data_IF_201577061822
#
_entry.id   IF_201577061822
#
_cell.length_a   1.000
_cell.length_b   1.000
_cell.length_c   1.000
_cell.angle_alpha   90.00
_cell.angle_beta   90.00
_cell.angle_gamma   90.00
#
_symmetry.space_group_name_H-M   'P 1'
#
loop_
_entity.id
_entity.type
_entity.pdbx_description
1 polymer ?
#
# COMPACT_ATOMS: atom_id res chain seq x y z
N UNK A 1 34.23 20.84 -4.34
CA UNK A 1 33.56 19.76 -4.15
C UNK A 1 32.31 20.27 -3.15
N UNK A 2 31.27 19.74 -4.09
CA UNK A 2 29.86 20.45 -3.70
C UNK A 2 29.15 19.19 -3.57
N UNK A 3 28.56 19.50 -2.15
CA UNK A 3 27.48 18.59 -1.47
C UNK A 3 26.34 18.32 -2.09
N UNK A 4 27.08 17.43 -2.76
CA UNK A 4 25.59 16.53 -3.53
C UNK A 4 25.17 15.72 -2.27
N UNK A 5 23.95 16.14 -1.85
CA UNK A 5 23.29 15.90 -1.59
C UNK A 5 21.90 15.29 -2.79
N UNK A 6 21.79 13.85 -2.48
CA UNK A 6 21.04 13.19 -3.67
C UNK A 6 19.12 13.36 -2.50
N UNK A 7 18.28 13.59 -3.70
CA UNK A 7 17.01 13.47 -3.05
C UNK A 7 16.16 12.63 -3.78
N UNK A 8 15.05 11.70 -3.34
CA UNK A 8 14.14 10.94 -3.30
C UNK A 8 13.20 10.99 -3.07
N UNK A 9 11.57 11.29 -3.74
CA UNK A 9 10.82 11.23 -3.18
C UNK A 9 9.47 10.12 -3.51
N UNK A 10 8.59 9.60 -3.26
CA UNK A 10 7.64 8.91 -3.46
C UNK A 10 6.26 8.89 -2.69
N UNK A 11 5.30 8.47 -3.38
CA UNK A 11 4.07 8.56 -2.70
C UNK A 11 3.55 7.44 -2.50
N UNK A 12 2.47 7.04 -1.57
CA UNK A 12 1.98 5.70 -1.05
C UNK A 12 0.75 5.33 -1.96
N UNK A 13 0.45 4.30 -1.50
CA UNK A 13 -1.03 4.00 -1.75
C UNK A 13 -1.94 2.96 -0.94
N UNK A 14 -3.68 2.91 -1.23
CA UNK A 14 -4.03 1.89 -0.75
C UNK A 14 -4.84 0.96 -1.50
N UNK A 15 -5.22 -0.32 -1.28
CA UNK A 15 -5.99 -0.98 -1.40
C UNK A 15 -7.66 -1.22 -1.44
N UNK A 16 -7.89 -0.75 -2.30
CA UNK A 16 -9.35 -0.59 -2.41
C UNK A 16 -10.20 -1.91 -2.01
N UNK A 17 -9.87 -2.95 -3.28
CA UNK A 17 -10.04 -4.17 -2.49
C UNK A 17 -9.51 -5.55 -3.30
N UNK A 18 -9.27 -6.99 -2.88
CA UNK A 18 -8.53 -7.72 -3.76
C UNK A 18 -6.94 -8.67 -3.08
N UNK A 19 -7.27 -7.80 -1.55
CA UNK A 19 -6.07 -8.10 -0.61
C UNK A 19 -6.34 -9.73 -0.28
N UNK A 20 -4.86 -10.23 -0.44
CA UNK A 20 -4.63 -12.05 -0.37
C UNK A 20 -5.21 -12.53 -1.62
N UNK A 21 -6.31 -12.26 -2.43
CA UNK A 21 -6.87 -13.01 -3.57
C UNK A 21 -5.86 -12.42 -4.52
N UNK A 22 -5.56 -11.42 -4.26
CA UNK A 22 -4.13 -11.04 -5.46
C UNK A 22 -2.97 -11.57 -5.66
N UNK A 23 -2.86 -12.87 -4.73
CA UNK A 23 -1.49 -13.45 -4.26
C UNK A 23 -1.85 -14.39 -5.34
N UNK A 24 -3.21 -15.41 -5.47
CA UNK A 24 -3.33 -16.40 -6.04
C UNK A 24 -4.34 -16.30 -7.18
N UNK A 25 -3.39 -14.79 -8.13
CA UNK A 25 -3.96 -14.48 -9.19
C UNK A 25 -5.71 -13.92 -9.40
N UNK A 26 -6.14 -13.71 -8.96
CA UNK A 26 -7.04 -12.87 -8.84
C UNK A 26 -7.08 -10.76 -8.82
N UNK A 27 -7.86 -10.56 -9.29
CA UNK A 27 -7.64 -9.11 -9.85
C UNK A 27 -7.55 -8.29 -8.17
N UNK A 28 -7.39 -7.66 -7.97
CA UNK A 28 -6.80 -6.24 -7.18
C UNK A 28 -6.77 -5.04 -7.80
N UNK A 29 -7.81 -3.96 -6.91
CA UNK A 29 -7.91 -3.06 -6.97
C UNK A 29 -7.33 -1.55 -5.94
N UNK A 30 -6.23 -0.83 -6.55
CA UNK A 30 -5.56 0.25 -5.75
C UNK A 30 -5.27 1.56 -6.53
N UNK A 31 -5.18 2.39 -5.55
CA UNK A 31 -5.43 4.13 -5.38
C UNK A 31 -4.12 4.17 -4.81
N UNK A 32 -3.32 5.07 -5.84
CA UNK A 32 -2.05 6.29 -5.31
C UNK A 32 -2.46 7.01 -4.19
N UNK A 33 -1.80 7.40 -3.23
CA UNK A 33 -2.21 8.40 -1.90
C UNK A 33 -1.10 9.52 -2.38
N UNK A 34 -1.24 10.45 -3.49
CA UNK A 34 -0.09 11.10 -3.75
C UNK A 34 -0.12 12.53 -3.03
N UNK A 35 -0.52 12.61 -1.99
CA UNK A 35 -0.52 13.65 -0.98
C UNK A 35 0.21 13.02 0.63
N UNK A 36 0.59 11.42 0.38
CA UNK A 36 0.77 10.61 1.61
C UNK A 36 2.31 10.41 1.27
N UNK A 37 3.57 11.21 1.40
CA UNK A 37 4.61 11.34 0.49
C UNK A 37 5.86 10.46 1.95
N UNK A 38 6.88 9.88 1.14
CA UNK A 38 7.91 9.60 1.72
C UNK A 38 9.63 10.38 0.69
N UNK A 39 10.11 10.95 1.68
CA UNK A 39 11.38 11.30 1.60
C UNK A 39 12.61 10.53 1.84
N UNK A 40 14.03 10.39 1.04
CA UNK A 40 15.17 9.69 1.20
C UNK A 40 16.07 10.53 0.93
N UNK A 41 16.84 10.95 1.59
CA UNK A 41 18.20 11.96 1.22
C UNK A 41 19.38 10.90 1.80
N UNK A 42 20.24 11.14 0.50
CA UNK A 42 21.63 10.66 0.67
C UNK A 42 22.86 11.86 0.82
N UNK A 43 23.57 11.25 1.47
CA UNK A 43 24.34 12.45 2.39
C UNK A 43 26.21 11.24 2.11
N UNK A 44 27.08 11.97 2.02
CA UNK A 44 27.96 11.66 2.54
C UNK A 44 28.37 11.84 3.70
N UNK A 45 28.95 10.56 4.20
CA UNK A 45 29.30 9.68 5.41
C UNK A 45 31.03 9.44 5.77
N UNK A 46 31.16 9.60 7.02
CA UNK A 46 32.39 8.55 7.52
C UNK A 46 33.16 7.57 7.41
N UNK A 47 31.90 6.39 7.27
CA UNK A 47 32.04 5.15 7.24
C UNK A 47 31.37 5.02 6.01
N UNK A 48 31.36 3.55 5.52
CA UNK A 48 30.77 2.92 4.61
C UNK A 48 29.63 2.81 4.96
N UNK A 49 28.58 2.10 3.88
CA UNK A 49 26.93 2.23 4.05
C UNK A 49 27.24 0.53 4.78
N UNK A 50 26.57 0.40 5.65
CA UNK A 50 26.07 -1.25 6.04
C UNK A 50 24.71 -1.61 5.60
N UNK A 51 25.23 -3.21 4.85
CA UNK A 51 24.04 -3.81 4.43
C UNK A 51 22.98 -4.35 5.81
N UNK A 52 21.40 -4.25 5.84
CA UNK A 52 21.00 -4.79 7.03
C UNK A 52 19.90 -5.54 6.19
N UNK A 53 20.02 -7.04 5.98
CA UNK A 53 18.90 -7.27 4.91
C UNK A 53 17.70 -7.65 5.48
N UNK A 54 16.75 -7.24 6.22
CA UNK A 54 15.49 -7.27 6.80
C UNK A 54 14.50 -5.79 6.31
N UNK A 55 15.65 -4.74 5.99
CA UNK A 55 15.46 -3.77 5.81
C UNK A 55 15.13 -3.31 4.29
N UNK A 56 14.16 -2.38 3.83
CA UNK A 56 13.92 -2.24 2.27
C UNK A 56 14.50 -1.22 2.03
N UNK A 57 14.86 0.07 2.91
CA UNK A 57 15.71 1.01 2.40
C UNK A 57 16.90 0.52 2.08
N UNK A 58 17.73 -0.40 3.27
CA UNK A 58 19.18 -0.84 3.03
C UNK A 58 19.12 -1.97 1.53
N UNK A 59 17.82 -2.62 1.17
CA UNK A 59 17.92 -3.24 0.18
C UNK A 59 17.78 -2.10 -0.84
N UNK A 60 17.44 -1.53 -1.08
CA UNK A 60 16.82 -0.41 -2.39
C UNK A 60 18.33 0.50 -2.41
N UNK A 61 18.64 1.05 -1.02
CA UNK A 61 20.19 1.30 -1.58
C UNK A 61 21.26 0.27 -2.07
N UNK A 62 21.05 -0.81 -1.49
CA UNK A 62 21.99 -1.88 -2.14
C UNK A 62 22.06 -2.55 -3.71
N UNK A 63 20.72 -2.62 -4.18
CA UNK A 63 20.38 -2.65 -5.22
C UNK A 63 20.15 -1.26 -6.91
N UNK A 64 20.39 -0.43 -5.65
CA UNK A 64 21.02 0.94 -6.68
C UNK A 64 22.35 0.96 -7.00
N UNK A 65 23.27 0.63 -5.84
CA UNK A 65 24.79 0.74 -5.78
C UNK A 65 25.09 -0.71 -6.75
N UNK A 66 24.39 -2.02 -6.21
CA UNK A 66 24.66 -3.03 -7.70
C UNK A 66 24.78 -2.57 -8.42
N UNK A 67 23.52 -1.80 -9.01
CA UNK A 67 23.39 -1.33 -10.79
C UNK A 67 24.22 -0.90 -11.10
N UNK A 68 24.62 0.43 -10.37
CA UNK A 68 25.78 1.17 -10.53
C UNK A 68 27.08 0.56 -10.45
N UNK A 69 27.02 -0.70 -10.19
CA UNK A 69 28.68 -1.25 -9.91
C UNK A 69 29.45 -0.29 -8.78
N UNK A 70 29.18 -0.16 -8.18
CA UNK A 70 29.38 0.81 -6.93
C UNK A 70 29.81 0.05 -5.42
N UNK A 71 31.56 -0.16 -4.89
CA UNK A 71 31.61 -1.33 -4.07
C UNK A 71 31.94 -0.56 -3.02
N UNK A 72 32.03 0.48 -2.61
CA UNK A 72 32.89 0.57 -1.66
C UNK A 72 32.22 2.66 -1.25
N UNK A 73 31.31 2.55 -0.70
CA UNK A 73 30.58 4.17 -0.58
C UNK A 73 30.25 4.35 0.82
N UNK A 74 30.85 5.69 0.98
CA UNK A 74 30.70 6.18 2.54
C UNK A 74 29.60 7.40 2.27
N UNK A 75 28.50 6.71 2.12
CA UNK A 75 27.25 7.50 2.16
C UNK A 75 26.41 6.90 3.34
N UNK A 76 25.28 7.72 3.63
CA UNK A 76 24.24 7.68 4.32
C UNK A 76 22.59 7.85 3.70
N UNK A 77 22.15 7.22 3.43
CA UNK A 77 20.51 7.44 3.41
C UNK A 77 19.64 7.87 4.90
N UNK A 78 19.21 8.91 4.83
CA UNK A 78 18.50 9.06 5.55
C UNK A 78 16.84 9.73 5.17
N UNK A 79 15.72 9.13 6.20
CA UNK A 79 14.25 8.94 5.77
C UNK A 79 13.54 9.94 6.48
N UNK A 80 12.49 10.65 5.73
CA UNK A 80 11.42 11.37 6.28
C UNK A 80 10.14 10.77 5.48
N UNK A 81 9.35 10.34 6.17
CA UNK A 81 8.06 9.45 5.86
C UNK A 81 7.02 10.02 6.37
N UNK A 82 5.81 10.05 5.72
CA UNK A 82 4.42 10.77 6.07
C UNK A 82 3.94 9.52 6.50
N UNK A 83 3.90 8.42 5.98
CA UNK A 83 3.55 7.00 5.68
C UNK A 83 3.62 6.98 7.14
N UNK A 84 2.38 5.46 7.72
CA UNK A 84 3.15 4.71 8.72
C UNK A 84 3.43 3.80 8.39
N UNK A 85 4.21 3.23 9.43
CA UNK A 85 5.31 2.15 9.32
C UNK A 85 4.39 0.59 9.50
N UNK A 86 3.95 -0.36 8.13
CA UNK A 86 3.39 -1.58 8.54
C UNK A 86 2.28 -1.52 8.33
N UNK A 87 1.76 -0.27 7.91
CA UNK A 87 -0.04 -0.24 7.82
C UNK A 87 -0.49 -0.56 6.35
N UNK A 88 0.01 -1.59 5.61
CA UNK A 88 -0.21 -2.00 4.53
C UNK A 88 -0.77 -0.74 3.40
N UNK A 89 0.01 0.69 3.71
CA UNK A 89 -0.23 1.94 3.01
C UNK A 89 1.35 1.98 1.97
N UNK A 90 1.30 0.78 1.88
CA UNK A 90 2.68 0.62 0.74
C UNK A 90 4.04 0.91 0.81
N UNK A 91 3.96 0.80 2.41
CA UNK A 91 5.26 1.76 2.81
C UNK A 91 6.91 1.29 2.54
N UNK A 92 6.88 -0.13 2.33
CA UNK A 92 7.59 -0.59 1.91
C UNK A 92 8.54 0.01 0.66
N UNK A 93 7.54 -0.48 -0.30
CA UNK A 93 7.35 -0.18 -1.41
C UNK A 93 8.05 1.53 -1.99
N UNK A 94 7.30 2.48 -1.33
CA UNK A 94 7.07 4.12 -1.38
C UNK A 94 8.56 4.11 -0.56
N UNK A 95 9.22 3.46 0.49
CA UNK A 95 10.61 3.82 0.82
C UNK A 95 11.63 3.37 0.03
N UNK A 96 11.07 1.81 -1.24
CA UNK A 96 12.38 1.47 -1.95
C UNK A 96 12.73 2.52 -3.17
N UNK A 97 11.61 2.84 -3.42
CA UNK A 97 11.55 4.31 -4.46
C UNK A 97 11.58 5.41 -4.37
N UNK A 98 11.28 5.85 -3.01
CA UNK A 98 11.90 7.42 -2.31
C UNK A 98 13.87 7.31 -2.47
N UNK A 99 14.04 5.79 -2.05
CA UNK A 99 15.53 5.41 -1.59
C UNK A 99 16.39 5.25 -3.14
N UNK A 100 15.52 5.16 -4.09
CA UNK A 100 16.46 4.58 -5.17
C UNK A 100 16.44 5.57 -5.98
N UNK A 101 15.46 6.52 -5.95
CA UNK A 101 15.52 8.20 -7.02
C UNK A 101 16.60 8.73 -6.21
N UNK A 102 17.15 8.82 -5.00
CA UNK A 102 17.57 9.36 -4.06
C UNK A 102 19.16 9.22 -4.21
N UNK A 103 19.56 7.94 -4.34
CA UNK A 103 21.14 7.10 -4.93
C UNK A 103 21.22 7.58 -6.10
N UNK A 104 20.21 7.96 -6.98
CA UNK A 104 20.22 7.93 -8.04
C UNK A 104 20.89 9.65 -8.70
N UNK A 105 20.39 10.65 -7.97
CA UNK A 105 20.17 11.38 -8.16
C UNK A 105 21.74 12.03 -7.38
N UNK A 106 22.11 11.34 -6.28
CA UNK A 106 23.03 11.77 -5.63
C UNK A 106 24.41 11.41 -6.49
N UNK A 107 24.25 10.60 -7.51
CA UNK A 107 25.21 10.13 -8.54
C UNK A 107 25.17 10.58 -9.54
N UNK A 108 23.80 11.12 -10.24
CA UNK A 108 23.80 12.06 -11.24
C UNK A 108 23.44 10.92 -12.22
N UNK A 109 22.57 9.75 -12.42
CA UNK A 109 23.22 8.35 -13.12
C UNK A 109 21.62 8.63 -13.85
N UNK A 110 21.35 8.05 -14.65
CA UNK A 110 20.05 8.07 -15.28
C UNK A 110 19.21 7.35 -14.83
N UNK A 111 17.64 6.94 -14.67
CA UNK A 111 16.58 6.14 -14.04
C UNK A 111 15.64 5.95 -14.71
N UNK A 112 15.67 5.43 -15.76
CA UNK A 112 14.43 5.19 -16.34
C UNK A 112 13.62 4.42 -16.01
N UNK A 113 12.07 4.38 -16.04
CA UNK A 113 11.20 3.91 -15.33
C UNK A 113 10.67 2.41 -15.45
N UNK A 114 11.76 2.19 -16.36
CA UNK A 114 11.52 0.62 -16.43
C UNK A 114 12.76 -0.19 -15.14
N UNK A 115 14.00 0.49 -15.43
CA UNK A 115 15.29 0.23 -14.46
C UNK A 115 14.69 0.69 -12.60
N UNK A 116 14.31 1.85 -12.72
CA UNK A 116 13.40 1.81 -11.15
C UNK A 116 12.42 1.15 -11.05
N UNK A 117 11.13 0.41 -11.67
CA UNK A 117 10.52 -0.48 -11.65
C UNK A 117 11.02 -1.94 -11.36
N UNK A 118 11.92 -2.43 -11.34
CA UNK A 118 12.68 -3.37 -11.82
C UNK A 118 13.51 -3.20 -10.41
N UNK A 119 14.17 -2.53 -9.86
CA UNK A 119 15.12 -2.31 -8.65
C UNK A 119 14.13 -2.33 -7.42
N UNK A 120 12.90 -1.91 -7.71
CA UNK A 120 11.83 -1.11 -6.28
C UNK A 120 11.75 -3.20 -6.05
N UNK A 121 11.13 -3.85 -6.99
CA UNK A 121 10.78 -4.64 -7.00
C UNK A 121 12.00 -5.97 -6.65
N UNK A 122 13.08 -5.46 -7.29
CA UNK A 122 14.01 -6.62 -6.81
C UNK A 122 14.41 -6.08 -4.95
N UNK A 123 14.27 -4.86 -4.69
CA UNK A 123 14.56 -4.80 -3.19
C UNK A 123 13.60 -5.00 -2.17
N UNK A 124 12.35 -5.19 -2.83
CA UNK A 124 11.20 -5.88 -1.96
C UNK A 124 11.31 -7.66 -2.28
N UNK A 125 11.32 -8.31 -3.33
CA UNK A 125 11.90 -9.82 -3.30
C UNK A 125 12.87 -10.46 -2.40
N UNK A 126 14.24 -9.38 -1.85
CA UNK A 126 15.07 -9.81 -1.20
C UNK A 126 14.43 -9.15 0.17
N UNK A 127 14.04 -7.65 0.68
CA UNK A 127 13.50 -7.75 1.67
C UNK A 127 12.24 -8.74 2.02
N UNK A 128 11.90 -8.94 1.06
CA UNK A 128 10.09 -9.66 1.31
C UNK A 128 10.25 -10.80 0.52
N UNK A 129 10.16 -11.73 1.11
CA UNK A 129 9.67 -13.44 0.12
C UNK A 129 8.87 -13.72 -0.95
N UNK A 130 7.45 -12.82 -0.48
CA UNK A 130 6.22 -13.28 -1.67
C UNK A 130 5.57 -11.65 -1.99
N UNK A 131 6.24 -10.59 -2.78
CA UNK A 131 5.30 -9.61 -3.23
C UNK A 131 4.68 -9.87 -4.32
N UNK A 132 3.42 -9.38 -4.46
CA UNK A 132 2.30 -9.53 -5.39
C UNK A 132 2.65 -8.51 -6.42
N UNK A 133 3.63 -7.67 -6.20
CA UNK A 133 3.33 -6.67 -7.15
C UNK A 133 2.71 -5.31 -7.20
N UNK A 134 1.68 -5.37 -6.34
CA UNK A 134 0.93 -4.69 -6.58
C UNK A 134 1.27 -2.99 -5.79
N UNK A 135 2.13 -3.31 -4.85
CA UNK A 135 2.45 -2.55 -3.85
C UNK A 135 3.24 -1.11 -5.01
N UNK A 136 4.71 -2.07 -5.45
CA UNK A 136 4.94 -1.17 -6.14
C UNK A 136 4.53 -0.74 -7.46
N UNK A 137 3.69 -1.50 -8.15
CA UNK A 137 3.54 -0.54 -9.24
C UNK A 137 2.19 0.57 -9.09
N UNK A 138 1.42 0.43 -8.11
CA UNK A 138 0.32 1.63 -7.55
C UNK A 138 1.23 2.61 -6.91
N UNK A 139 2.27 2.54 -6.23
CA UNK A 139 3.49 3.75 -5.65
C UNK A 139 4.34 4.16 -6.97
N UNK A 140 4.53 3.43 -7.77
CA UNK A 140 4.99 4.43 -9.20
C UNK A 140 3.64 4.74 -10.26
N UNK A 141 2.47 4.55 -10.09
CA UNK A 141 1.39 5.28 -10.64
C UNK A 141 0.66 6.52 -10.01
N UNK A 142 0.18 7.65 -11.06
CA UNK A 142 -0.22 8.53 -10.59
C UNK A 142 -1.87 8.32 -10.83
N UNK A 143 -2.42 6.91 -11.28
CA UNK A 143 -3.24 6.59 -11.32
C UNK A 143 -4.29 5.65 -10.08
N UNK A 144 -5.21 5.35 -10.26
CA UNK A 144 -5.78 3.91 -9.67
C UNK A 144 -5.47 2.80 -10.69
N UNK A 145 -5.30 1.59 -10.01
CA UNK A 145 -4.29 0.53 -10.99
C UNK A 145 -5.60 -0.79 -11.09
N UNK A 146 -5.99 -1.17 -11.89
CA UNK A 146 -6.53 -2.87 -11.29
C UNK A 146 -4.88 -3.68 -11.72
N UNK A 147 -4.70 -4.30 -11.01
CA UNK A 147 -3.55 -5.21 -11.36
C UNK A 147 -3.99 -6.97 -10.80
N UNK A 148 -3.54 -7.38 -11.65
CA UNK A 148 -3.45 -9.42 -11.88
C UNK A 148 -1.88 -9.69 -11.85
N UNK A 149 -1.19 -10.25 -10.48
CA UNK A 149 -0.54 -10.84 -10.54
C UNK A 149 0.11 -11.97 -11.71
N UNK A 150 1.56 -11.53 -11.89
CA UNK A 150 1.86 -12.40 -13.55
C UNK A 150 1.25 -12.12 -14.70
N UNK A 151 0.16 -11.19 -15.00
CA UNK A 151 -0.27 -10.71 -15.81
C UNK A 151 -0.29 -9.45 -16.25
N UNK A 152 -0.37 -8.80 -15.68
CA UNK A 152 -0.40 -7.11 -15.96
C UNK A 152 -1.27 -5.94 -14.69
N UNK A 153 -1.32 -4.82 -15.47
CA UNK A 153 -2.05 -3.84 -14.74
C UNK A 153 -2.68 -3.20 -15.86
N UNK A 154 -3.83 -2.42 -15.67
CA UNK A 154 -4.32 -1.56 -16.11
C UNK A 154 -4.23 -0.27 -15.50
N UNK A 155 -4.75 1.13 -16.07
CA UNK A 155 -5.58 2.30 -15.24
C UNK A 155 -6.46 2.13 -15.16
N UNK A 156 -7.00 2.76 -13.91
CA UNK A 156 -8.78 2.98 -14.02
C UNK A 156 -9.12 4.69 -13.94
N UNK A 157 -10.22 5.17 -14.47
CA UNK A 157 -10.52 6.41 -14.41
C UNK A 157 -11.73 5.99 -12.84
N UNK A 158 -10.84 7.22 -11.96
CA UNK A 158 -12.01 7.36 -10.68
C UNK A 158 -12.94 8.70 -10.44
N UNK A 159 -13.98 8.32 -10.79
CA UNK A 159 -14.65 9.30 -10.63
C UNK A 159 -16.23 9.32 -10.01
N UNK A 160 -16.17 9.04 -8.59
CA UNK A 160 -16.84 8.83 -8.29
C UNK A 160 -17.97 10.07 -6.95
N UNK A 161 -17.36 11.00 -7.29
CA UNK A 161 -17.81 12.28 -6.16
C UNK A 161 -18.02 11.72 -5.15
N UNK A 162 -17.07 10.69 -4.34
CA UNK A 162 -17.20 10.41 -3.38
C UNK A 162 -15.58 10.55 -2.28
N UNK A 163 -15.68 9.97 -0.96
CA UNK A 163 -14.73 10.44 -0.33
C UNK A 163 -14.26 9.01 0.13
N UNK A 164 -13.39 8.74 0.42
CA UNK A 164 -12.66 7.27 1.02
C UNK A 164 -11.98 8.12 1.91
N UNK A 165 -12.27 7.69 3.81
CA UNK A 165 -11.53 8.11 4.87
C UNK A 165 -10.58 6.76 5.09
N UNK A 166 -9.64 7.28 5.14
CA UNK A 166 -8.38 5.64 5.57
C UNK A 166 -8.18 5.97 7.05
N UNK A 167 -8.04 5.17 7.93
CA UNK A 167 -7.65 5.43 9.21
C UNK A 167 -7.10 4.36 9.93
N UNK A 168 -5.74 4.41 10.35
CA UNK A 168 -4.78 3.56 11.14
C UNK A 168 -5.34 2.89 12.26
N UNK A 169 -5.39 1.95 12.37
CA UNK A 169 -5.64 1.06 13.49
C UNK A 169 -4.64 0.83 15.14
N UNK A 170 -3.46 1.81 14.78
CA UNK A 170 -2.33 1.67 15.52
C UNK A 170 -1.46 0.58 15.53
N UNK A 171 -2.08 -0.71 15.10
CA UNK A 171 -1.58 -2.03 15.39
C UNK A 171 -0.71 -2.41 13.67
N UNK A 172 0.51 -2.57 13.99
CA UNK A 172 1.41 -2.92 13.29
C UNK A 172 0.98 -4.08 12.12
N UNK A 173 0.76 -4.31 11.12
CA UNK A 173 0.04 -4.99 10.13
C UNK A 173 1.42 -6.63 10.20
N UNK A 174 0.57 -7.64 10.47
CA UNK A 174 1.47 -8.61 10.29
C UNK A 174 1.24 -9.19 9.35
N UNK A 175 1.66 -8.73 8.04
CA UNK A 175 1.29 -9.08 6.56
C UNK A 175 2.04 -10.88 5.96
N UNK A 176 2.90 -11.40 6.56
CA UNK A 176 3.70 -12.62 6.27
C UNK A 176 2.84 -13.81 7.22
N UNK A 177 2.42 -13.00 8.50
CA UNK A 177 1.68 -14.45 9.07
C UNK A 177 0.38 -14.16 8.56
N UNK A 178 -0.08 -13.22 7.66
CA UNK A 178 -1.81 -12.92 7.55
C UNK A 178 -1.26 -14.02 5.81
N UNK A 179 -0.41 -13.88 5.48
CA UNK A 179 -0.68 -15.02 3.94
C UNK A 179 -0.28 -16.09 4.78
N UNK A 180 0.41 -16.47 6.12
CA UNK A 180 0.53 -17.45 6.51
C UNK A 180 -0.54 -18.26 6.55
N UNK A 181 -1.30 -17.45 7.28
CA UNK A 181 -2.70 -17.83 7.80
C UNK A 181 -3.44 -18.63 6.62
N UNK A 182 -3.96 -17.67 5.48
CA UNK A 182 -4.04 -17.79 4.20
C UNK A 182 -3.54 -19.18 3.47
N UNK A 183 -2.44 -19.40 3.31
CA UNK A 183 -1.73 -20.87 2.97
C UNK A 183 -2.16 -21.95 3.83
N UNK A 184 -2.36 -21.59 4.93
CA UNK A 184 -2.47 -22.70 5.94
C UNK A 184 -3.77 -23.67 5.44
N UNK A 185 -4.82 -22.85 4.80
CA UNK A 185 -6.17 -23.12 5.04
C UNK A 185 -5.97 -24.00 3.55
N UNK A 186 -5.45 -24.11 2.56
CA UNK A 186 -5.07 -24.27 1.77
C UNK A 186 -6.28 -24.58 0.77
N UNK A 187 -7.15 -25.70 0.23
CA UNK A 187 -8.72 -25.54 -0.61
C UNK A 187 -10.00 -25.00 0.30
N UNK A 188 -9.62 -24.84 2.01
CA UNK A 188 -10.59 -24.50 2.62
C UNK A 188 -10.57 -23.23 2.29
N UNK A 189 -9.41 -22.18 2.00
CA UNK A 189 -9.30 -20.88 1.55
C UNK A 189 -10.07 -20.73 -0.06
N UNK A 190 -10.26 -21.25 -1.20
CA UNK A 190 -10.47 -21.29 -2.23
C UNK A 190 -12.37 -20.24 -2.63
N UNK A 191 -12.81 -20.52 -1.19
CA UNK A 191 -14.51 -20.27 -1.71
C UNK A 191 -14.47 -19.03 -1.13
N UNK A 192 -13.30 -18.27 0.22
CA UNK A 192 -13.06 -17.34 -0.10
C UNK A 192 -12.18 -15.89 -0.85
N UNK A 193 -11.10 -16.89 -1.29
CA UNK A 193 -10.78 -15.97 -2.59
C UNK A 193 -11.63 -15.87 -4.04
N UNK A 194 -12.36 -16.92 -4.10
CA UNK A 194 -13.09 -16.93 -5.36
C UNK A 194 -14.07 -15.66 -5.20
N UNK A 195 -14.95 -15.60 -3.86
CA UNK A 195 -15.86 -14.57 -3.41
C UNK A 195 -14.72 -13.02 -3.58
N UNK A 196 -14.16 -13.11 -3.30
CA UNK A 196 -13.14 -11.59 -3.27
C UNK A 196 -13.17 -11.53 -4.89
N UNK A 197 -12.60 -12.74 -5.32
CA UNK A 197 -12.39 -12.54 -6.97
C UNK A 197 -13.59 -11.39 -7.39
N UNK A 198 -14.59 -12.21 -7.30
CA UNK A 198 -16.05 -12.00 -7.76
C UNK A 198 -16.22 -10.30 -7.24
N UNK A 199 -16.16 -10.42 -6.05
CA UNK A 199 -16.41 -8.85 -5.60
C UNK A 199 -15.35 -7.76 -6.50
N UNK A 200 -14.27 -8.22 -6.42
CA UNK A 200 -13.03 -7.50 -7.24
C UNK A 200 -13.63 -6.53 -8.60
N UNK A 201 -14.58 -8.21 -9.59
CA UNK A 201 -15.35 -7.61 -10.81
C UNK A 201 -16.29 -6.51 -10.43
N UNK A 202 -17.03 -7.23 -9.53
CA UNK A 202 -18.38 -6.01 -8.86
C UNK A 202 -17.76 -5.01 -8.82
N UNK A 203 -16.99 -4.44 -8.12
CA UNK A 203 -16.77 -3.32 -7.66
C UNK A 203 -15.83 -2.34 -8.98
N UNK A 204 -14.94 -3.35 -9.70
CA UNK A 204 -14.75 -2.26 -11.43
C UNK A 204 -16.11 -2.13 -11.78
N UNK A 205 -17.02 -3.19 -12.05
CA UNK A 205 -18.64 -2.33 -12.61
C UNK A 205 -18.68 -1.72 -12.25
N UNK A 206 -19.05 -1.42 -10.63
CA UNK A 206 -19.68 -0.42 -9.70
C UNK A 206 -18.74 1.13 -9.86
N UNK A 207 -17.39 0.94 -9.89
CA UNK A 207 -16.74 2.24 -10.30
C UNK A 207 -16.95 2.56 -11.62
N UNK A 208 -17.11 1.64 -12.36
CA UNK A 208 -17.55 2.25 -14.31
C UNK A 208 -18.74 2.76 -14.39
N UNK A 209 -20.00 2.61 -13.56
CA UNK A 209 -21.33 2.78 -13.38
C UNK A 209 -21.53 4.12 -12.30
N UNK A 210 -20.16 4.65 -11.78
CA UNK A 210 -20.22 5.51 -10.52
C UNK A 210 -21.09 5.37 -9.89
N UNK A 211 -21.21 4.52 -8.86
CA UNK A 211 -21.88 3.72 -8.20
C UNK A 211 -21.18 3.63 -6.48
N UNK A 212 -21.20 4.86 -5.87
CA UNK A 212 -20.58 4.45 -4.68
C UNK A 212 -21.37 3.97 -3.55
N UNK A 213 -22.73 3.44 -3.60
CA UNK A 213 -23.52 2.80 -2.85
C UNK A 213 -23.15 1.59 -2.89
N UNK A 214 -23.19 0.88 -3.87
CA UNK A 214 -23.01 -0.50 -4.71
C UNK A 214 -21.77 -0.86 -4.73
N UNK A 215 -20.71 0.27 -4.79
CA UNK A 215 -19.30 -0.01 -4.00
C UNK A 215 -19.34 -0.32 -2.90
N UNK A 216 -20.08 0.66 -1.71
CA UNK A 216 -19.66 0.56 -0.63
C UNK A 216 -20.56 -0.76 0.12
N UNK A 217 -21.22 -1.49 -0.22
CA UNK A 217 -22.05 -2.73 -0.32
C UNK A 217 -20.91 -3.61 -0.66
N UNK A 218 -19.94 -3.55 -1.44
CA UNK A 218 -18.97 -4.68 -2.14
C UNK A 218 -18.12 -4.45 -1.35
N UNK A 219 -17.22 -3.58 -0.85
CA UNK A 219 -16.42 -3.42 0.34
C UNK A 219 -16.61 -3.74 1.37
N UNK A 220 -17.76 -3.74 1.98
CA UNK A 220 -18.66 -4.45 3.41
C UNK A 220 -18.28 -5.68 3.57
N UNK A 221 -19.05 -6.50 1.95
CA UNK A 221 -18.62 -7.62 2.29
C UNK A 221 -17.36 -8.41 1.78
N UNK A 222 -16.50 -7.61 0.90
CA UNK A 222 -15.41 -8.52 1.12
C UNK A 222 -14.98 -8.01 2.73
N UNK A 223 -14.77 -7.26 3.42
CA UNK A 223 -14.27 -7.04 5.32
C UNK A 223 -14.47 -8.50 5.65
N UNK A 224 -16.09 -8.46 5.34
CA UNK A 224 -16.65 -10.40 5.94
C UNK A 224 -16.07 -11.52 5.35
N UNK A 225 -15.70 -11.71 4.07
CA UNK A 225 -14.21 -12.67 3.74
C UNK A 225 -13.16 -12.72 4.42
N UNK A 226 -12.60 -11.53 4.53
CA UNK A 226 -11.40 -10.86 4.99
C UNK A 226 -11.07 -11.45 6.84
N UNK A 227 -12.76 -11.16 7.19
CA UNK A 227 -12.73 -11.33 8.64
C UNK A 227 -12.75 -13.01 8.69
N UNK A 228 -13.85 -13.81 7.86
CA UNK A 228 -13.91 -15.19 7.71
C UNK A 228 -12.61 -15.99 7.54
N UNK A 229 -11.83 -15.53 6.89
CA UNK A 229 -10.61 -16.40 6.22
C UNK A 229 -9.54 -16.21 7.35
N UNK A 230 -9.81 -15.50 8.13
CA UNK A 230 -9.16 -14.85 9.50
C UNK A 230 -7.95 -13.98 9.64
N UNK A 231 -7.65 -13.04 8.94
CA UNK A 231 -6.68 -12.01 8.09
C UNK A 231 -7.13 -10.59 8.43
N UNK A 232 -8.08 -10.45 9.32
CA UNK A 232 -9.09 -9.29 9.89
C UNK A 232 -8.17 -9.00 11.63
N UNK A 233 -8.05 -8.01 12.13
CA UNK A 233 -8.40 -7.79 13.58
C UNK A 233 -9.46 -7.16 14.48
N UNK A 234 -9.15 -7.48 16.37
CA UNK A 234 -10.32 -7.06 16.82
C UNK A 234 -10.32 -5.50 16.41
N UNK A 235 -9.36 -4.56 16.26
CA UNK A 235 -9.22 -2.89 16.07
C UNK A 235 -9.29 -2.96 14.82
N UNK A 236 -9.42 -3.56 13.97
CA UNK A 236 -10.07 -3.49 12.54
C UNK A 236 -11.50 -3.43 12.11
N UNK A 237 -12.03 -4.49 12.59
CA UNK A 237 -12.92 -4.65 12.86
C UNK A 237 -14.49 -3.82 13.93
N UNK A 238 -13.90 -3.21 14.69
CA UNK A 238 -14.03 -2.31 15.85
C UNK A 238 -14.34 -1.13 14.94
N UNK A 239 -13.01 -0.78 14.13
CA UNK A 239 -13.41 0.42 13.47
C UNK A 239 -14.17 0.49 11.96
N UNK A 240 -14.18 -0.48 11.45
CA UNK A 240 -15.49 -1.13 10.61
C UNK A 240 -16.65 -1.42 11.03
N UNK A 241 -16.62 -1.36 11.85
CA UNK A 241 -18.60 -1.57 12.47
C UNK A 241 -18.77 -0.24 13.11
N UNK A 242 -17.44 0.71 14.23
CA UNK A 242 -17.91 2.40 13.33
C UNK A 242 -18.28 3.28 12.71
N UNK A 243 -17.10 2.94 11.50
CA UNK A 243 -17.69 3.41 10.58
C UNK A 243 -19.39 3.11 9.51
N UNK A 244 -19.72 1.91 9.49
CA UNK A 244 -20.89 1.48 8.87
C UNK A 244 -22.48 2.14 10.29
N UNK A 245 -21.86 2.50 11.57
CA UNK A 245 -22.93 2.45 12.63
C UNK A 245 -23.03 4.34 12.33
N UNK A 246 -22.35 5.13 11.92
CA UNK A 246 -21.66 6.26 11.07
C UNK A 246 -22.28 7.07 10.29
N UNK A 247 -22.83 5.62 9.28
CA UNK A 247 -23.60 5.80 7.56
C UNK A 247 -22.45 5.87 6.91
N UNK A 248 -21.81 5.23 6.85
CA UNK A 248 -20.23 5.18 6.14
C UNK A 248 -21.21 4.04 5.04
N UNK A 249 -21.23 4.59 3.55
CA UNK A 249 -21.08 3.86 1.98
C UNK A 249 -20.79 2.13 2.59
N UNK A 250 -19.67 1.72 2.74
CA UNK A 250 -19.09 0.80 3.42
C UNK A 250 -17.77 0.76 3.79
N UNK A 251 -17.69 -0.06 4.38
CA UNK A 251 -15.94 -0.07 5.15
C UNK A 251 -15.47 -1.27 5.25
N UNK A 252 -14.11 -1.49 4.93
CA UNK A 252 -13.35 -3.01 5.50
C UNK A 252 -11.69 -2.39 5.72
N UNK A 253 -11.03 -3.60 6.05
CA UNK A 253 -9.55 -3.60 6.50
C UNK A 253 -9.04 -3.37 5.20
N UNK A 254 -7.79 -2.60 5.34
CA UNK A 254 -7.12 -2.71 3.79
C UNK A 254 -5.65 -2.91 4.04
N UNK A 255 -4.67 -3.62 3.11
CA UNK A 255 -3.85 -3.70 2.94
C UNK A 255 -3.61 -5.53 3.97
N UNK A 256 -2.36 -4.99 4.20
CA UNK A 256 -1.96 -7.29 4.97
C UNK A 256 -2.31 -7.83 5.38
N UNK A 257 -3.28 -7.25 5.88
CA UNK A 257 -3.98 -7.37 7.75
C UNK A 257 -3.34 -7.79 8.85
N UNK A 258 -4.09 -8.98 9.55
CA UNK A 258 -3.65 -8.35 10.77
C UNK A 258 -3.47 -7.24 11.79
N UNK A 259 -3.76 -6.00 11.82
CA UNK A 259 -3.36 -4.76 11.81
C UNK A 259 -3.99 -3.74 10.76
N UNK A 260 -2.88 -2.90 10.98
CA UNK A 260 -2.80 -1.71 9.43
C UNK A 260 -3.92 -0.59 9.54
N UNK A 261 -4.32 -0.51 8.09
CA UNK A 261 -5.59 0.86 8.34
C UNK A 261 -6.79 -0.27 7.70
N UNK A 262 -7.74 0.38 8.54
CA UNK A 262 -9.44 0.47 7.55
C UNK A 262 -9.60 1.18 6.71
N UNK A 263 -10.48 1.48 5.29
CA UNK A 263 -10.87 2.39 4.69
C UNK A 263 -12.47 2.22 4.89
N UNK A 264 -13.08 3.72 4.47
CA UNK A 264 -14.64 4.01 4.92
C UNK A 264 -15.04 5.14 3.63
N UNK A 265 -16.32 4.18 2.68
CA UNK A 265 -16.03 5.26 1.96
C UNK A 265 -17.79 6.30 2.05
N UNK A 266 -17.28 7.12 2.02
CA UNK A 266 -18.24 8.57 2.28
C UNK A 266 -18.78 9.18 1.14
N UNK A 267 -20.39 9.48 0.95
CA UNK A 267 -20.76 10.21 -0.24
C UNK A 267 -20.71 11.63 -0.47
N UNK A 268 -20.14 12.10 0.88
CA UNK A 268 -19.33 13.84 0.37
C UNK A 268 -18.61 14.03 2.00
N UNK A 269 -17.55 15.41 1.26
CA UNK A 269 -16.64 15.67 2.44
C UNK A 269 -17.71 15.87 3.87
N UNK A 270 -18.47 16.46 4.10
CA UNK A 270 -18.99 16.39 5.68
C UNK A 270 -18.74 15.14 5.92
N UNK A 271 -19.31 14.28 5.85
CA UNK A 271 -19.42 12.72 6.14
C UNK A 271 -18.18 12.38 6.32
N UNK A 272 -17.24 12.65 5.53
CA UNK A 272 -15.70 12.32 5.70
C UNK A 272 -15.23 12.52 6.44
N UNK A 273 -15.31 13.73 6.83
CA UNK A 273 -14.84 14.61 8.03
C UNK A 273 -15.39 14.26 9.30
N UNK A 274 -17.03 14.22 9.05
CA UNK A 274 -17.05 13.49 10.11
C UNK A 274 -17.14 11.62 11.18
N UNK A 275 -16.65 11.40 9.43
CA UNK A 275 -16.24 9.61 10.09
C UNK A 275 -14.83 9.63 10.15
N UNK A 276 -13.95 10.83 10.02
CA UNK A 276 -13.19 10.82 10.42
C UNK A 276 -12.63 10.87 11.67
N UNK A 277 -13.29 12.14 12.57
CA UNK A 277 -13.27 12.44 13.65
C UNK A 277 -13.89 11.31 14.81
N UNK A 278 -14.71 10.77 14.35
CA UNK A 278 -15.25 9.46 14.79
C UNK A 278 -14.67 8.05 15.02
N UNK A 279 -13.67 7.62 14.19
CA UNK A 279 -12.46 7.11 14.00
C UNK A 279 -11.61 7.17 14.76
N UNK A 280 -11.25 8.62 15.09
CA UNK A 280 -10.14 8.85 16.16
C UNK A 280 -10.30 8.85 17.23
N UNK A 281 -11.83 9.19 17.46
CA UNK A 281 -12.40 9.19 19.13
C UNK A 281 -12.61 7.28 19.38
N UNK A 282 -12.47 6.46 18.48
CA UNK A 282 -12.80 5.20 18.76
C UNK A 282 -11.57 4.36 18.88
N UNK A 283 -10.43 5.18 18.79
CA UNK A 283 -8.77 4.59 18.79
C UNK A 283 -8.14 4.49 17.37
N UNK A 284 -8.71 4.98 16.20
CA UNK A 284 -7.92 5.43 15.22
C UNK A 284 -6.38 6.17 15.52
N UNK A 285 -5.48 5.60 15.16
CA UNK A 285 -4.15 6.75 15.21
C UNK A 285 -3.87 8.17 14.73
N UNK A 286 -4.28 7.96 13.70
CA UNK A 286 -4.35 8.84 12.38
C UNK A 286 -5.43 8.43 10.82
N UNK A 287 -5.91 9.78 10.43
CA UNK A 287 -6.50 9.68 9.12
C UNK A 287 -6.26 10.29 8.04
N UNK A 288 -6.87 10.14 7.38
CA UNK A 288 -6.56 10.95 5.96
C UNK A 288 -7.73 10.47 4.93
N UNK A 289 -7.75 11.63 4.52
CA UNK A 289 -9.72 11.67 3.81
C UNK A 289 -8.60 11.90 1.80
N UNK A 290 -9.22 10.88 1.32
CA UNK A 290 -8.64 10.51 -0.38
C UNK A 290 -10.11 10.72 -1.18
N UNK A 291 -9.73 12.03 -2.26
CA UNK A 291 -11.23 11.91 -2.98
C UNK A 291 -10.98 10.88 -4.15
N UNK A 292 -12.30 10.26 -4.43
CA UNK A 292 -12.73 9.48 -5.09
C UNK A 292 -13.84 9.84 -6.71
#
# INVERSE_FOLDING_TARGET
MTKKVGVGQAHSKIILIGEHAVVYGYPAISLPLLEVEVTCKVVPAASPWRLYEEDTLSMAVYASLEYLDIKEVCIRCEIDSAIPEKRGMGSSAAISIAAIRAVFDYYQADLPHDVLEILVNRAEMIAHMNPSGLDAKTCLSDQPIRFIKNVGFTELEMDLSAYLVIADTGVYGHTREAIQVVQSKGKDALPFLHALGELTQQAEDAISRKDAEELGQILSQAHLHLKEIGVSSPEADHLVETALNHGALGAKMSGGGLGGCIIALADNLTQAQELAERLEEKGAVQTWIESL
#
